data_IF_206787348430
#
_entry.id   IF_206787348430
#
_cell.length_a   1.000
_cell.length_b   1.000
_cell.length_c   1.000
_cell.angle_alpha   90.00
_cell.angle_beta   90.00
_cell.angle_gamma   90.00
#
_symmetry.space_group_name_H-M   'P 1'
#
loop_
_entity.id
_entity.type
_entity.pdbx_description
1 polymer ?
#
# COMPACT_ATOMS: atom_id res chain seq x y z
N UNK A 1 15.83 -16.00 -2.72
CA UNK A 1 14.53 -15.71 -2.84
C UNK A 1 13.29 -14.28 -1.74
N UNK A 2 12.24 -14.17 -2.29
CA UNK A 2 12.29 -12.96 -1.72
C UNK A 2 12.37 -13.51 -0.36
N UNK A 3 12.60 -12.16 0.32
CA UNK A 3 13.01 -11.96 1.87
C UNK A 3 11.75 -12.15 2.81
N UNK A 4 10.60 -12.16 2.17
CA UNK A 4 9.09 -12.23 2.92
C UNK A 4 8.43 -13.56 2.84
N UNK A 5 8.94 -14.50 2.11
CA UNK A 5 8.76 -15.97 1.39
C UNK A 5 9.65 -16.62 2.44
N UNK A 6 9.27 -17.03 3.73
CA UNK A 6 9.65 -17.15 5.08
C UNK A 6 9.52 -18.86 5.23
N UNK A 7 8.54 -19.38 4.70
CA UNK A 7 8.12 -20.85 4.38
C UNK A 7 8.97 -21.36 3.66
N UNK A 8 9.31 -23.05 4.01
CA UNK A 8 10.03 -23.62 3.18
C UNK A 8 8.97 -24.03 1.52
N UNK A 9 7.67 -23.90 2.19
CA UNK A 9 7.05 -24.30 0.77
C UNK A 9 6.68 -22.99 -0.07
N UNK A 10 6.83 -21.42 0.50
CA UNK A 10 6.88 -20.26 -0.79
C UNK A 10 8.01 -20.60 -1.07
N UNK A 11 8.93 -20.96 -0.73
CA UNK A 11 10.24 -20.90 -1.20
C UNK A 11 10.63 -21.90 -2.67
N UNK A 12 10.41 -23.03 -1.95
CA UNK A 12 10.15 -23.99 -3.00
C UNK A 12 9.32 -23.75 -4.37
N UNK A 13 7.91 -23.58 -3.74
CA UNK A 13 6.92 -22.86 -5.03
C UNK A 13 7.65 -21.53 -5.58
N UNK A 14 7.75 -20.99 -5.20
CA UNK A 14 8.57 -19.31 -5.46
C UNK A 14 6.84 -18.81 -5.39
N UNK A 15 6.05 -18.94 -5.02
CA UNK A 15 4.62 -18.16 -4.41
C UNK A 15 4.36 -17.65 -3.34
N UNK A 16 4.09 -16.51 -2.78
CA UNK A 16 3.84 -15.93 -1.26
C UNK A 16 2.22 -17.22 -1.18
N UNK A 17 2.04 -17.68 0.24
CA UNK A 17 1.37 -18.71 0.86
C UNK A 17 0.31 -17.43 1.48
N UNK A 18 1.47 -17.12 2.67
CA UNK A 18 0.86 -15.95 3.84
C UNK A 18 0.82 -14.80 3.49
N UNK A 19 0.19 -13.74 4.13
CA UNK A 19 0.23 -12.65 4.35
C UNK A 19 1.83 -12.48 5.21
N UNK A 20 2.19 -11.81 4.94
CA UNK A 20 3.71 -10.96 6.08
C UNK A 20 3.63 -10.05 5.75
N UNK A 21 4.10 -9.33 6.98
CA UNK A 21 3.71 -8.43 7.43
C UNK A 21 5.10 -7.46 7.57
N UNK A 22 6.08 -6.19 7.30
CA UNK A 22 7.28 -5.68 7.04
C UNK A 22 7.14 -4.35 7.57
N UNK A 23 7.91 -3.52 7.79
CA UNK A 23 8.15 -2.19 7.87
C UNK A 23 9.43 -1.40 7.52
N UNK A 24 9.36 -0.58 6.18
CA UNK A 24 10.29 -0.01 5.60
C UNK A 24 10.37 1.45 5.96
N UNK A 25 12.06 1.77 5.83
CA UNK A 25 11.73 3.61 5.73
C UNK A 25 12.35 3.94 4.26
N UNK A 26 11.63 5.28 4.06
CA UNK A 26 12.33 5.93 3.24
C UNK A 26 11.81 7.36 2.91
N UNK A 27 12.97 7.96 2.47
CA UNK A 27 12.72 9.18 1.83
C UNK A 27 12.96 9.52 0.86
N UNK A 28 12.37 10.62 0.22
CA UNK A 28 12.04 10.81 -1.58
C UNK A 28 13.52 10.75 -2.12
N UNK A 29 13.66 9.89 -3.07
CA UNK A 29 15.37 9.53 -3.84
C UNK A 29 15.88 11.29 -3.99
N UNK A 30 15.64 12.47 -4.65
CA UNK A 30 16.03 13.58 -4.52
C UNK A 30 16.97 14.07 -2.82
N UNK A 31 15.92 13.68 -2.28
CA UNK A 31 16.66 14.12 -0.58
C UNK A 31 17.58 13.11 0.02
N UNK A 32 17.84 11.63 -0.89
CA UNK A 32 18.86 10.74 -0.41
C UNK A 32 20.33 11.43 0.12
N UNK A 33 20.78 11.93 -1.04
CA UNK A 33 22.11 12.43 -0.72
C UNK A 33 22.31 13.67 -0.05
N UNK A 34 21.30 14.03 0.80
CA UNK A 34 21.39 14.79 2.02
C UNK A 34 21.43 13.86 3.09
N UNK A 35 21.99 13.45 4.18
CA UNK A 35 21.83 12.85 5.50
C UNK A 35 21.01 13.64 6.39
N UNK A 36 21.12 14.76 6.25
CA UNK A 36 19.90 15.76 7.14
C UNK A 36 18.63 15.61 6.61
N UNK A 37 18.66 16.07 5.20
CA UNK A 37 17.28 15.92 4.81
C UNK A 37 16.79 14.43 4.53
N UNK A 38 17.48 13.43 4.36
CA UNK A 38 17.10 12.29 4.68
C UNK A 38 16.06 12.07 6.01
N UNK A 39 17.14 12.04 7.43
CA UNK A 39 16.51 12.06 8.14
C UNK A 39 15.09 13.08 8.67
N UNK A 40 15.28 14.04 8.01
CA UNK A 40 13.68 15.05 8.15
C UNK A 40 12.66 14.28 8.00
N UNK A 41 12.82 14.29 6.54
CA UNK A 41 11.55 13.50 5.55
C UNK A 41 11.48 11.76 5.51
N UNK A 42 11.92 11.50 6.53
CA UNK A 42 12.00 9.68 6.75
C UNK A 42 10.69 9.44 6.70
N UNK A 43 10.25 8.95 5.80
CA UNK A 43 8.52 8.45 5.87
C UNK A 43 8.71 6.41 6.33
N UNK A 44 7.95 6.14 7.44
CA UNK A 44 7.89 4.57 8.04
C UNK A 44 7.12 4.76 6.94
N UNK A 45 6.97 3.43 5.86
CA UNK A 45 6.01 2.25 5.45
C UNK A 45 6.02 1.00 5.94
N UNK A 46 4.73 0.77 6.31
CA UNK A 46 4.31 -0.93 6.97
C UNK A 46 3.84 -1.68 5.37
N UNK A 47 4.40 -2.64 5.39
CA UNK A 47 4.03 -3.42 4.29
C UNK A 47 2.96 -4.45 4.51
N UNK A 48 2.20 -5.18 4.11
CA UNK A 48 1.18 -6.28 3.71
C UNK A 48 1.40 -7.00 2.89
N UNK A 49 2.44 -7.85 2.52
CA UNK A 49 2.80 -8.96 1.05
C UNK A 49 1.73 -9.48 1.15
N UNK A 50 0.65 -10.10 0.11
CA UNK A 50 -0.14 -11.15 0.38
C UNK A 50 -0.08 -11.60 -0.82
N UNK A 51 -0.55 -13.33 -0.55
CA UNK A 51 -0.60 -14.19 -1.47
C UNK A 51 -1.34 -13.54 -3.10
N UNK A 52 -1.19 -13.48 -4.27
CA UNK A 52 -1.64 -13.26 -5.52
C UNK A 52 -2.61 -15.05 -6.04
N UNK A 53 -2.71 -16.10 -5.10
CA UNK A 53 -3.44 -17.10 -6.11
C UNK A 53 -4.16 -16.85 -5.36
N UNK A 54 -5.49 -17.52 -6.07
CA UNK A 54 -6.68 -17.18 -6.07
C UNK A 54 -7.31 -18.24 -4.91
N UNK A 55 -6.52 -19.26 -3.95
CA UNK A 55 -6.70 -20.18 -3.06
C UNK A 55 -6.89 -19.59 -1.97
N UNK A 56 -6.23 -18.00 -2.19
CA UNK A 56 -5.83 -17.79 -0.75
C UNK A 56 -6.55 -16.15 -0.55
N UNK A 57 -7.59 -15.74 -1.22
CA UNK A 57 -8.51 -14.78 -1.35
C UNK A 57 -9.37 -14.22 0.02
N UNK A 58 -8.93 -15.22 1.08
CA UNK A 58 -9.65 -15.13 2.52
C UNK A 58 -8.67 -14.18 3.06
N UNK A 59 -6.76 -14.42 2.57
CA UNK A 59 -6.30 -13.84 3.18
C UNK A 59 -5.73 -12.26 2.88
N UNK A 60 -6.13 -11.93 1.58
CA UNK A 60 -6.64 -10.93 1.10
C UNK A 60 -7.68 -9.82 1.13
N UNK A 61 -8.45 -10.83 1.77
CA UNK A 61 -9.56 -9.80 1.89
C UNK A 61 -9.95 -9.09 3.81
N UNK A 62 -8.71 -10.12 4.40
CA UNK A 62 -8.35 -9.58 5.76
C UNK A 62 -7.07 -9.06 5.84
N UNK A 63 -6.56 -8.55 4.74
CA UNK A 63 -5.59 -7.29 4.73
C UNK A 63 -6.19 -5.85 4.08
N UNK A 64 -7.40 -6.37 3.05
CA UNK A 64 -7.59 -5.10 2.46
C UNK A 64 -8.13 -4.33 3.57
N UNK A 65 -9.21 -5.01 4.71
CA UNK A 65 -9.88 -4.32 5.66
C UNK A 65 -8.90 -3.50 6.99
N UNK A 66 -7.30 -3.27 7.00
CA UNK A 66 -6.33 -2.51 7.29
C UNK A 66 -5.91 -1.70 7.03
N UNK A 67 -5.62 -1.92 5.52
CA UNK A 67 -4.54 -1.08 4.49
C UNK A 67 -5.16 0.48 4.48
N UNK A 68 -4.30 1.33 4.21
CA UNK A 68 -4.58 2.57 3.77
C UNK A 68 -4.70 2.82 2.33
N UNK A 69 -3.91 1.54 1.49
CA UNK A 69 -3.62 1.80 0.01
C UNK A 69 -2.92 0.61 -0.35
N UNK A 70 -3.00 0.34 -1.74
CA UNK A 70 -2.55 -1.08 -2.03
C UNK A 70 -1.71 -0.55 -3.36
N UNK A 71 -0.77 -1.42 -3.40
CA UNK A 71 0.15 -1.83 -4.99
C UNK A 71 -0.58 -2.98 -5.69
N UNK A 72 -0.79 -2.65 -7.05
CA UNK A 72 -1.28 -3.54 -7.39
C UNK A 72 -0.38 -4.13 -8.70
N UNK A 73 0.67 -5.18 -8.24
CA UNK A 73 2.26 -5.72 -8.64
C UNK A 73 1.03 -6.63 -10.27
N UNK A 74 1.55 -6.31 -11.25
CA UNK A 74 1.19 -6.82 -12.55
C UNK A 74 2.58 -7.41 -12.98
N UNK A 75 2.28 -8.28 -13.86
CA UNK A 75 3.68 -8.63 -14.62
C UNK A 75 3.55 -7.83 -16.35
N UNK A 76 4.60 -7.12 -16.59
CA UNK A 76 4.65 -6.86 -17.91
C UNK A 76 4.90 -7.87 -19.17
N UNK A 77 4.60 -9.01 -19.01
CA UNK A 77 4.52 -9.78 -20.04
C UNK A 77 2.85 -10.36 -19.99
N UNK A 78 2.41 -10.64 -18.47
CA UNK A 78 0.87 -11.62 -19.02
C UNK A 78 -0.08 -10.65 -18.37
N UNK A 79 0.39 -9.38 -17.95
CA UNK A 79 -0.68 -7.91 -17.92
C UNK A 79 -1.89 -8.57 -16.90
N UNK A 80 -3.28 -8.47 -17.21
CA UNK A 80 -4.02 -8.48 -16.05
C UNK A 80 -4.84 -9.97 -16.50
N UNK A 81 -4.66 -10.86 -15.19
CA UNK A 81 -4.69 -12.07 -15.38
C UNK A 81 -6.12 -12.26 -14.73
N UNK A 82 -7.19 -13.21 -14.35
CA UNK A 82 -8.11 -13.78 -13.85
C UNK A 82 -8.28 -13.48 -12.45
N UNK A 83 -6.84 -13.88 -11.63
CA UNK A 83 -6.74 -13.60 -9.81
C UNK A 83 -6.52 -12.24 -9.60
N UNK A 84 -6.09 -11.50 -10.77
CA UNK A 84 -5.81 -9.59 -10.70
C UNK A 84 -7.08 -9.30 -10.84
N UNK A 85 -8.18 -9.58 -11.51
CA UNK A 85 -9.35 -8.88 -11.29
C UNK A 85 -10.08 -9.64 -10.09
N UNK A 86 -10.11 -10.85 -9.87
CA UNK A 86 -11.18 -10.99 -8.51
C UNK A 86 -10.19 -10.40 -7.29
N UNK A 87 -8.65 -10.24 -7.49
CA UNK A 87 -8.41 -9.29 -6.10
C UNK A 87 -8.78 -7.58 -5.98
N UNK A 88 -8.93 -7.38 -7.49
CA UNK A 88 -9.36 -6.07 -7.90
C UNK A 88 -10.83 -5.55 -7.54
N UNK A 89 -11.72 -6.63 -7.52
CA UNK A 89 -12.84 -6.40 -7.62
C UNK A 89 -13.21 -6.29 -5.32
N UNK A 90 -12.35 -6.90 -4.92
CA UNK A 90 -12.03 -7.12 -3.82
C UNK A 90 -12.06 -5.49 -3.64
N UNK A 91 -10.90 -4.85 -3.73
CA UNK A 91 -10.27 -3.69 -3.38
C UNK A 91 -11.10 -2.85 -3.72
N UNK A 92 -12.15 -2.72 -5.04
CA UNK A 92 -13.32 -2.01 -5.34
C UNK A 92 -14.36 -2.10 -4.41
N UNK A 93 -14.36 -3.26 -3.29
CA UNK A 93 -15.46 -3.66 -2.42
C UNK A 93 -15.12 -2.60 -1.77
N UNK A 94 -13.95 -2.72 -0.72
CA UNK A 94 -13.40 -1.83 0.31
C UNK A 94 -13.08 -0.36 0.27
N UNK A 95 -13.34 -0.15 -1.40
CA UNK A 95 -12.65 1.70 -1.32
C UNK A 95 -11.30 1.68 -1.32
N UNK A 96 -10.63 0.59 -1.59
CA UNK A 96 -9.10 0.90 -0.57
C UNK A 96 -8.61 1.76 -1.84
N UNK A 97 -7.57 2.86 -1.79
CA UNK A 97 -7.01 3.82 -2.55
C UNK A 97 -5.53 2.68 -3.51
N UNK A 98 -6.03 3.28 -4.77
CA UNK A 98 -4.44 1.92 -5.01
C UNK A 98 -3.69 2.44 -6.17
N UNK A 99 -2.46 2.13 -6.19
CA UNK A 99 -1.90 2.44 -7.70
C UNK A 99 -1.16 1.01 -8.41
N UNK A 100 -1.04 1.06 -9.60
CA UNK A 100 -0.57 0.19 -10.36
C UNK A 100 0.75 0.16 -10.79
N UNK A 101 1.72 -1.34 -10.49
CA UNK A 101 3.31 -1.51 -10.94
C UNK A 101 3.42 -2.56 -11.78
N UNK A 102 3.78 -2.00 -13.01
CA UNK A 102 3.97 -2.97 -14.27
C UNK A 102 5.44 -3.51 -14.08
N UNK A 103 5.65 -4.87 -13.54
CA UNK A 103 7.08 -5.13 -13.00
C UNK A 103 7.81 -6.49 -14.10
N UNK A 104 8.73 -6.61 -13.76
CA UNK A 104 9.32 -7.42 -14.92
C UNK A 104 9.49 -6.82 -16.04
N UNK A 105 9.66 -5.82 -16.15
CA UNK A 105 10.09 -5.00 -17.79
C UNK A 105 11.14 -5.73 -18.46
N UNK A 106 12.02 -6.54 -18.12
CA UNK A 106 13.43 -6.67 -18.13
C UNK A 106 13.09 -8.51 -19.02
N UNK A 107 12.14 -9.01 -18.83
CA UNK A 107 11.76 -10.34 -19.32
C UNK A 107 11.22 -10.50 -21.24
N UNK A 108 11.74 -11.49 -21.84
CA UNK A 108 11.28 -11.64 -22.73
C UNK A 108 9.85 -11.49 -22.96
N UNK A 109 9.16 -10.61 -23.77
CA UNK A 109 7.56 -10.65 -23.95
C UNK A 109 7.02 -9.62 -23.25
N UNK A 110 7.90 -9.22 -22.67
CA UNK A 110 7.47 -7.94 -21.57
C UNK A 110 6.97 -6.65 -22.75
N UNK A 111 5.71 -6.21 -22.28
CA UNK A 111 5.05 -5.15 -22.67
C UNK A 111 4.24 -3.97 -22.25
N UNK A 112 4.37 -2.83 -21.98
CA UNK A 112 4.28 -2.42 -20.90
C UNK A 112 2.31 -1.79 -21.86
N UNK A 113 2.74 -1.24 -22.69
CA UNK A 113 1.55 -0.67 -23.32
C UNK A 113 0.64 -1.22 -23.91
N UNK A 114 0.61 -2.80 -23.94
CA UNK A 114 -0.43 -3.92 -23.49
C UNK A 114 -0.57 -4.30 -22.59
N UNK A 115 -0.46 -4.07 -21.06
CA UNK A 115 -0.77 -4.22 -20.24
C UNK A 115 -1.73 -2.96 -19.67
N UNK A 116 -1.45 -1.99 -20.25
CA UNK A 116 -2.21 -0.43 -20.03
C UNK A 116 -3.59 -0.96 -20.92
N UNK A 117 -3.71 -1.64 -22.19
CA UNK A 117 -4.20 -1.77 -23.02
C UNK A 117 -5.37 -2.51 -21.86
N UNK A 118 -4.70 -3.98 -21.17
CA UNK A 118 -5.32 -5.26 -21.11
C UNK A 118 -6.37 -4.56 -19.39
N UNK A 119 -5.95 -3.54 -18.70
CA UNK A 119 -6.20 -2.89 -17.48
C UNK A 119 -7.46 -1.70 -17.88
N UNK A 120 -7.46 -1.60 -19.41
CA UNK A 120 -8.67 -0.47 -19.74
C UNK A 120 -9.80 -1.42 -19.77
N UNK A 121 -9.80 -2.65 -20.82
CA UNK A 121 -10.57 -3.71 -21.32
C UNK A 121 -11.22 -4.59 -20.28
N UNK A 122 -10.43 -4.61 -19.27
CA UNK A 122 -10.65 -5.81 -18.33
C UNK A 122 -10.99 -5.06 -17.04
N UNK A 123 -10.26 -4.32 -16.48
CA UNK A 123 -10.05 -3.49 -14.91
C UNK A 123 -11.26 -1.97 -15.16
N UNK A 124 -11.46 -1.69 -16.24
CA UNK A 124 -12.49 -0.14 -16.89
C UNK A 124 -12.45 0.60 -15.68
N UNK A 125 -11.29 0.97 -15.19
CA UNK A 125 -10.91 1.71 -14.16
C UNK A 125 -9.71 2.79 -14.85
N UNK A 126 -9.73 4.04 -14.06
CA UNK A 126 -9.35 5.30 -15.03
C UNK A 126 -7.79 5.38 -14.24
N UNK A 127 -6.94 3.92 -14.91
CA UNK A 127 -5.50 4.14 -14.73
C UNK A 127 -4.71 5.09 -15.37
N UNK A 128 -3.93 5.84 -15.01
CA UNK A 128 -3.23 6.90 -15.46
C UNK A 128 -2.05 6.68 -15.55
N UNK A 129 -0.88 6.49 -16.61
CA UNK A 129 0.30 6.43 -16.56
C UNK A 129 0.96 7.41 -15.78
N UNK A 130 2.02 7.54 -15.05
CA UNK A 130 2.81 8.91 -14.70
C UNK A 130 4.53 8.31 -14.98
N UNK A 131 4.09 7.53 -15.52
CA UNK A 131 6.10 6.56 -16.30
C UNK A 131 5.60 6.27 -17.21
N UNK A 132 6.35 6.40 -18.28
CA UNK A 132 7.26 5.44 -19.02
C UNK A 132 8.27 4.21 -18.93
N UNK A 133 8.47 3.35 -19.41
CA UNK A 133 9.05 2.31 -19.87
C UNK A 133 10.34 3.10 -21.05
N UNK A 134 11.57 2.65 -20.53
CA UNK A 134 12.73 3.36 -21.47
C UNK A 134 12.94 2.00 -21.85
N UNK A 135 12.64 1.67 -22.90
CA UNK A 135 13.20 0.00 -23.35
C UNK A 135 12.30 -0.92 -23.16
N UNK A 136 12.34 -2.42 -23.11
CA UNK A 136 11.48 -3.24 -23.09
C UNK A 136 12.61 -4.59 -22.80
N UNK A 137 12.37 -5.34 -22.13
CA UNK A 137 13.05 -6.84 -21.97
C UNK A 137 15.01 -6.56 -22.03
N UNK A 138 15.40 -7.37 -22.43
CA UNK A 138 16.76 -6.60 -22.31
C UNK A 138 17.16 -5.58 -22.44
N UNK A 139 16.81 -4.41 -23.14
CA UNK A 139 17.16 -3.50 -23.28
C UNK A 139 16.36 -2.26 -22.27
N UNK A 140 15.47 -2.97 -21.32
CA UNK A 140 14.90 -1.98 -20.38
C UNK A 140 16.18 -1.24 -19.54
N UNK A 141 16.24 0.15 -19.33
CA UNK A 141 17.16 0.68 -18.74
C UNK A 141 17.07 1.95 -18.01
N UNK A 142 15.50 2.05 -18.17
CA UNK A 142 15.17 2.93 -17.20
C UNK A 142 13.58 3.39 -17.40
N UNK A 143 13.06 5.24 -16.86
CA UNK A 143 11.64 5.24 -16.92
C UNK A 143 11.81 6.35 -17.13
N UNK A 144 10.32 6.99 -17.89
CA UNK A 144 10.06 8.52 -18.19
C UNK A 144 9.64 8.95 -16.96
N UNK A 145 9.57 9.94 -15.89
CA UNK A 145 9.14 10.40 -15.17
C UNK A 145 8.00 11.84 -15.97
N UNK A 146 6.78 11.36 -16.23
CA UNK A 146 6.01 12.15 -16.81
C UNK A 146 5.25 13.96 -15.82
N UNK A 147 5.71 13.67 -14.44
CA UNK A 147 5.42 14.89 -13.70
C UNK A 147 6.23 15.72 -13.74
N UNK A 148 7.76 15.46 -14.18
CA UNK A 148 9.34 15.83 -14.00
C UNK A 148 9.43 16.02 -15.31
N UNK A 149 8.87 15.53 -16.35
CA UNK A 149 9.80 15.13 -17.59
C UNK A 149 11.02 15.42 -17.74
N UNK A 150 11.44 14.26 -16.99
CA UNK A 150 13.13 13.67 -16.79
C UNK A 150 12.88 12.63 -17.09
N UNK A 151 13.95 11.78 -17.42
CA UNK A 151 14.41 10.56 -16.96
C UNK A 151 15.25 10.07 -15.98
N UNK A 152 14.73 9.09 -15.89
CA UNK A 152 16.04 8.38 -14.80
C UNK A 152 16.06 6.85 -15.46
N UNK A 153 17.76 7.02 -15.65
CA UNK A 153 18.46 6.21 -16.62
C UNK A 153 19.26 5.08 -15.44
N UNK A 154 19.20 3.57 -15.44
CA UNK A 154 20.24 3.21 -15.12
C UNK A 154 21.11 2.76 -15.75
N UNK A 155 22.73 2.80 -15.07
CA UNK A 155 23.84 2.34 -15.65
C UNK A 155 24.19 1.00 -15.07
N UNK A 156 23.71 0.49 -14.44
CA UNK A 156 24.25 -0.61 -14.01
C UNK A 156 23.18 -1.77 -14.18
N UNK A 157 23.65 -3.39 -14.23
CA UNK A 157 22.35 -4.23 -13.87
C UNK A 157 21.56 -4.42 -12.39
N UNK A 158 21.90 -3.82 -11.51
CA UNK A 158 21.04 -4.30 -10.21
C UNK A 158 20.35 -2.39 -9.61
N UNK A 159 20.51 -1.73 -10.61
CA UNK A 159 19.97 -0.55 -10.17
C UNK A 159 20.44 0.72 -9.31
N UNK A 160 21.94 0.48 -9.16
CA UNK A 160 22.55 0.91 -7.70
C UNK A 160 22.91 2.86 -8.48
N UNK A 161 23.42 2.47 -9.71
CA UNK A 161 23.96 3.71 -10.58
C UNK A 161 22.19 4.39 -11.22
N UNK A 162 21.86 5.03 -10.55
CA UNK A 162 21.05 5.82 -11.59
C UNK A 162 20.52 7.39 -11.70
N UNK A 163 20.85 8.17 -12.80
CA UNK A 163 20.83 9.18 -12.85
C UNK A 163 19.55 9.67 -13.75
N UNK A 164 19.38 11.32 -13.37
CA UNK A 164 18.73 12.07 -13.57
C UNK A 164 19.10 12.23 -15.09
N UNK A 165 18.20 12.17 -16.26
CA UNK A 165 18.50 12.83 -17.33
C UNK A 165 17.49 13.51 -18.21
N UNK A 166 18.09 14.17 -19.46
CA UNK A 166 16.61 14.15 -20.73
C UNK A 166 16.79 13.14 -20.84
N UNK A 167 15.44 13.46 -21.39
CA UNK A 167 14.27 12.22 -22.23
C UNK A 167 15.14 11.90 -23.37
N UNK A 168 14.79 11.05 -23.91
CA UNK A 168 15.37 10.35 -25.07
C UNK A 168 14.62 10.99 -26.51
N UNK A 169 15.20 11.56 -27.46
CA UNK A 169 15.10 12.38 -28.36
C UNK A 169 13.76 11.40 -29.11
N UNK A 170 14.07 10.31 -29.25
CA UNK A 170 13.28 9.58 -30.21
C UNK A 170 12.11 9.26 -29.12
N UNK A 171 11.76 9.12 -27.89
CA UNK A 171 10.55 9.19 -27.18
C UNK A 171 10.14 10.65 -26.30
N UNK A 172 10.51 11.78 -27.18
CA UNK A 172 10.11 12.93 -26.22
C UNK A 172 8.56 13.33 -26.70
N UNK A 173 8.30 12.84 -28.28
CA UNK A 173 6.85 13.21 -28.56
C UNK A 173 5.92 12.04 -28.43
N UNK A 174 6.32 10.90 -27.46
CA UNK A 174 5.32 9.95 -26.98
C UNK A 174 5.17 10.54 -25.07
N UNK A 175 6.23 10.76 -25.18
CA UNK A 175 6.33 11.61 -23.48
C UNK A 175 5.33 12.41 -23.02
N UNK A 176 5.62 13.35 -23.88
CA UNK A 176 4.90 14.76 -24.42
C UNK A 176 2.87 14.06 -24.77
N UNK A 177 3.10 13.38 -25.55
CA UNK A 177 1.53 12.91 -25.25
C UNK A 177 1.42 12.30 -24.61
N UNK A 178 1.67 11.48 -23.65
CA UNK A 178 1.24 10.82 -22.55
C UNK A 178 1.35 11.62 -21.10
N UNK A 179 2.46 12.69 -21.26
CA UNK A 179 1.96 13.69 -20.64
C UNK A 179 0.73 14.55 -20.81
N UNK A 180 0.02 14.56 -21.91
CA UNK A 180 -1.35 15.20 -21.97
C UNK A 180 -2.57 14.58 -21.55
N UNK A 181 -2.21 13.22 -21.74
CA UNK A 181 -3.67 12.43 -21.11
C UNK A 181 -3.10 12.88 -19.76
N UNK A 182 -2.13 12.69 -19.18
CA UNK A 182 -2.43 12.78 -17.59
C UNK A 182 -3.13 13.93 -17.14
N UNK A 183 -2.54 15.05 -17.72
CA UNK A 183 -2.58 16.51 -17.23
C UNK A 183 -4.10 16.48 -17.28
N UNK A 184 -4.96 16.21 -18.60
CA UNK A 184 -6.20 15.79 -19.05
C UNK A 184 -7.18 15.31 -18.15
N UNK A 185 -6.28 13.65 -17.69
CA UNK A 185 -7.18 12.96 -16.30
C UNK A 185 -7.02 13.95 -15.12
N UNK A 186 -6.21 14.56 -14.48
CA UNK A 186 -5.81 15.13 -13.68
C UNK A 186 -6.44 16.10 -13.23
N UNK A 187 -6.84 17.35 -14.14
CA UNK A 187 -7.97 18.22 -14.47
C UNK A 187 -9.24 18.26 -14.39
N UNK A 188 -9.80 16.92 -14.14
CA UNK A 188 -10.76 16.73 -13.77
C UNK A 188 -11.10 16.76 -12.59
N UNK A 189 -9.95 16.71 -11.60
CA UNK A 189 -10.08 16.68 -10.13
C UNK A 189 -9.64 17.83 -9.19
N UNK A 190 -9.38 18.80 -10.03
CA UNK A 190 -8.81 20.24 -9.92
C UNK A 190 -9.05 21.78 -10.79
N UNK A 191 -9.95 22.27 -10.42
CA UNK A 191 -10.67 23.15 -11.10
C UNK A 191 -9.41 24.54 -11.55
N UNK A 192 -8.05 24.90 -10.19
CA UNK A 192 -7.44 25.18 -10.96
C UNK A 192 -6.68 25.05 -12.12
N UNK A 193 -5.96 23.48 -11.78
CA UNK A 193 -5.25 22.98 -12.94
C UNK A 193 -6.30 23.04 -14.12
N UNK A 194 -7.43 22.86 -14.01
CA UNK A 194 -8.31 22.92 -15.33
C UNK A 194 -8.43 24.06 -16.09
N UNK A 195 -8.16 25.11 -15.07
CA UNK A 195 -8.03 26.68 -15.59
C UNK A 195 -6.94 26.66 -16.07
N UNK A 196 -5.64 26.22 -15.79
CA UNK A 196 -4.55 26.12 -16.61
C UNK A 196 -4.02 25.93 -17.60
N UNK A 197 -4.70 24.02 -17.63
CA UNK A 197 -4.38 23.56 -18.44
C UNK A 197 -5.05 24.01 -20.06
N UNK A 198 -6.53 24.66 -19.97
CA UNK A 198 -7.38 25.18 -21.02
C UNK A 198 -6.84 26.71 -21.46
N UNK A 199 -6.20 27.33 -20.30
CA UNK A 199 -4.99 28.19 -20.92
C UNK A 199 -4.24 27.97 -21.55
N UNK A 200 -3.63 27.08 -21.91
CA UNK A 200 -2.32 26.21 -22.04
C UNK A 200 -0.96 27.17 -21.00
N UNK A 201 -1.08 27.19 -19.66
CA UNK A 201 -0.26 27.77 -18.99
C UNK A 201 0.78 26.27 -18.73
N UNK A 202 1.57 26.77 -18.13
CA UNK A 202 2.21 25.82 -17.42
C UNK A 202 1.83 25.45 -16.30
N UNK A 203 1.77 24.32 -15.58
CA UNK A 203 1.16 23.83 -14.71
C UNK A 203 2.69 23.47 -13.48
N UNK A 204 2.57 23.99 -12.42
CA UNK A 204 3.78 23.91 -11.53
C UNK A 204 3.65 22.14 -10.95
N UNK A 205 4.66 21.06 -10.76
CA UNK A 205 5.26 19.78 -10.67
C UNK A 205 4.54 19.84 -8.86
N UNK A 206 4.60 20.50 -8.46
CA UNK A 206 3.83 20.69 -6.73
C UNK A 206 2.05 20.60 -7.23
N UNK A 207 1.40 20.74 -8.02
CA UNK A 207 0.22 21.38 -8.14
C UNK A 207 -0.36 19.82 -8.48
N UNK A 208 0.69 19.38 -9.63
CA UNK A 208 0.22 18.24 -10.25
C UNK A 208 0.29 16.83 -9.06
N UNK A 209 1.35 16.78 -8.47
CA UNK A 209 1.29 16.04 -7.62
C UNK A 209 0.78 16.05 -6.58
N UNK A 210 0.21 17.14 -6.29
CA UNK A 210 -0.91 17.59 -5.36
C UNK A 210 -2.23 16.73 -5.41
N UNK A 211 -2.36 17.25 -7.05
CA UNK A 211 -4.00 16.66 -7.45
C UNK A 211 -3.97 15.43 -7.98
N UNK A 212 -3.01 14.40 -8.21
CA UNK A 212 -2.57 13.06 -8.18
C UNK A 212 -3.38 12.39 -7.13
N UNK A 213 -2.41 13.04 -6.13
CA UNK A 213 -2.67 12.39 -4.71
C UNK A 213 -4.08 12.40 -3.85
N UNK A 214 -4.93 13.82 -4.58
CA UNK A 214 -6.06 13.71 -4.09
C UNK A 214 -6.93 13.11 -4.74
N UNK A 215 -7.00 12.89 -6.23
CA UNK A 215 -7.66 11.59 -7.15
C UNK A 215 -7.48 10.34 -6.32
N UNK A 216 -5.98 9.99 -6.30
CA UNK A 216 -5.62 8.52 -5.86
C UNK A 216 -6.02 8.40 -4.46
N UNK A 217 -6.37 8.93 -3.51
CA UNK A 217 -6.98 9.40 -2.19
C UNK A 217 -8.34 8.92 -2.46
N UNK A 218 -9.21 9.68 -3.18
CA UNK A 218 -10.33 9.87 -3.56
C UNK A 218 -11.35 8.04 -5.00
N UNK A 219 -9.76 7.44 -4.43
CA UNK A 219 -9.95 6.61 -5.23
C UNK A 219 -10.65 6.57 -6.75
N UNK A 220 -10.53 7.91 -7.60
CA UNK A 220 -10.94 8.19 -8.85
C UNK A 220 -9.75 8.25 -9.77
N UNK A 221 -8.95 8.53 -9.96
CA UNK A 221 -7.54 7.75 -10.43
C UNK A 221 -6.73 7.04 -10.00
N UNK A 222 -5.99 5.69 -10.57
CA UNK A 222 -5.32 5.15 -10.65
C UNK A 222 -4.21 5.40 -11.21
N UNK A 223 -3.05 5.70 -10.36
CA UNK A 223 -1.47 5.97 -10.94
C UNK A 223 -0.81 4.70 -11.58
N UNK A 224 0.01 4.78 -13.03
CA UNK A 224 0.63 3.27 -12.99
C UNK A 224 1.88 3.86 -13.21
N UNK A 225 3.35 3.33 -12.29
CA UNK A 225 4.50 2.64 -12.75
C UNK A 225 5.15 2.20 -13.02
N UNK A 226 6.50 1.88 -13.43
CA UNK A 226 6.82 0.37 -14.11
C UNK A 226 7.99 0.12 -13.47
N UNK A 227 8.75 -1.07 -13.67
CA UNK A 227 10.14 -1.38 -13.46
C UNK A 227 10.18 -2.72 -13.20
N UNK A 228 10.88 -3.39 -13.18
CA UNK A 228 11.71 -4.66 -12.50
C UNK A 228 12.66 -4.61 -11.14
N UNK A 229 12.03 -5.04 -10.44
CA UNK A 229 11.94 -5.27 -8.70
C UNK A 229 13.66 -5.93 -8.82
N UNK A 230 13.21 -7.05 -9.63
CA UNK A 230 14.39 -8.25 -9.23
C UNK A 230 15.80 -7.35 -9.75
N UNK A 231 15.81 -6.59 -10.64
CA UNK A 231 16.94 -5.97 -11.30
C UNK A 231 17.26 -4.34 -10.63
N UNK A 232 16.14 -4.07 -9.32
CA UNK A 232 16.03 -2.76 -8.51
C UNK A 232 16.04 -1.96 -9.26
N UNK A 233 15.66 -1.77 -10.63
CA UNK A 233 15.71 -0.91 -11.28
C UNK A 233 13.52 -0.30 -11.32
N UNK A 234 13.62 0.98 -11.24
CA UNK A 234 11.79 1.83 -10.82
C UNK A 234 11.88 1.52 -9.49
N UNK A 235 12.42 0.85 -8.70
CA UNK A 235 11.95 0.37 -7.12
C UNK A 235 11.98 2.15 -6.00
N UNK A 236 13.14 2.64 -6.86
CA UNK A 236 13.17 3.94 -6.04
C UNK A 236 11.88 4.83 -6.19
N UNK A 237 11.55 4.99 -7.80
CA UNK A 237 10.31 5.81 -7.90
C UNK A 237 8.95 5.47 -7.70
N UNK A 238 9.23 4.02 -7.44
CA UNK A 238 7.74 2.84 -6.98
C UNK A 238 7.79 3.77 -5.63
N UNK A 239 8.68 3.86 -4.74
CA UNK A 239 8.68 4.36 -3.33
C UNK A 239 8.03 5.69 -3.03
N UNK A 240 9.14 6.47 -4.37
CA UNK A 240 8.68 7.75 -4.14
C UNK A 240 7.17 8.25 -4.78
N UNK A 241 6.89 7.17 -5.66
CA UNK A 241 5.19 7.23 -5.76
C UNK A 241 3.98 7.02 -4.51
N UNK A 242 4.50 6.02 -3.94
CA UNK A 242 3.78 5.63 -2.87
C UNK A 242 4.04 7.08 -1.80
N UNK A 243 5.11 7.47 -1.50
CA UNK A 243 5.27 8.69 -0.80
C UNK A 243 4.43 9.84 -0.88
N UNK A 244 4.51 9.78 -2.35
CA UNK A 244 3.86 10.97 -2.98
C UNK A 244 2.34 10.91 -3.29
N UNK A 245 1.67 10.01 -3.37
CA UNK A 245 0.42 9.74 -4.02
C UNK A 245 -0.69 9.02 -3.13
N UNK A 246 -0.38 7.91 -2.16
CA UNK A 246 -0.47 6.87 -1.70
C UNK A 246 -0.90 7.45 -0.43
N UNK A 247 -2.24 7.36 0.69
CA UNK A 247 -2.42 8.39 1.84
C UNK A 247 -1.68 7.57 2.81
N UNK A 248 -1.62 8.50 3.85
CA UNK A 248 -1.74 8.38 4.72
C UNK A 248 -2.19 8.02 6.20
N UNK A 249 -2.35 7.43 7.60
CA UNK A 249 -3.08 7.07 8.37
C UNK A 249 -4.49 8.67 8.24
N UNK A 250 -3.99 9.76 8.35
CA UNK A 250 -4.28 10.64 8.61
C UNK A 250 -5.01 11.32 7.36
N UNK A 251 -4.89 10.51 6.70
CA UNK A 251 -5.54 11.30 5.31
C UNK A 251 -6.94 9.86 4.86
N UNK A 252 -7.06 8.88 6.18
CA UNK A 252 -8.26 8.21 6.25
C UNK A 252 -9.17 8.10 7.12
N UNK A 253 -10.46 8.27 6.81
CA UNK A 253 -11.53 8.27 7.73
C UNK A 253 -11.70 7.67 8.58
N UNK A 254 -12.14 8.33 9.66
CA UNK A 254 -12.43 7.88 11.76
C UNK A 254 -12.48 6.35 11.29
N UNK A 255 -12.34 5.24 11.73
CA UNK A 255 -13.05 4.53 12.32
C UNK A 255 -14.58 4.40 13.46
N UNK A 256 -15.27 3.93 12.38
CA UNK A 256 -16.52 4.43 13.17
C UNK A 256 -16.92 2.98 13.77
N UNK A 257 -17.48 2.71 15.20
CA UNK A 257 -17.47 2.28 16.02
C UNK A 257 -18.62 2.25 17.05
N UNK A 258 -19.01 1.30 17.29
CA UNK A 258 -19.91 1.69 18.86
C UNK A 258 -19.20 1.30 20.19
N UNK A 259 -19.47 2.11 21.25
CA UNK A 259 -19.27 1.85 22.64
C UNK A 259 -20.50 0.63 23.04
N UNK A 260 -19.73 -0.30 23.66
CA UNK A 260 -20.46 -1.42 23.55
C UNK A 260 -20.85 -1.59 25.62
N UNK A 261 -20.79 -0.17 25.64
CA UNK A 261 -22.11 0.31 26.95
C UNK A 261 -23.28 0.90 26.92
N UNK A 262 -22.97 1.41 26.24
CA UNK A 262 -23.76 2.05 25.96
C UNK A 262 -25.23 2.32 24.83
N UNK A 263 -24.53 1.45 23.55
CA UNK A 263 -24.67 0.73 22.54
C UNK A 263 -24.68 2.20 21.25
N UNK A 264 -23.97 3.30 21.41
CA UNK A 264 -24.22 4.80 21.14
C UNK A 264 -22.98 4.53 19.43
N UNK A 265 -22.93 5.27 19.27
CA UNK A 265 -22.37 5.44 17.87
C UNK A 265 -20.86 6.04 18.31
N UNK A 266 -19.65 5.98 17.93
CA UNK A 266 -18.66 6.27 18.52
C UNK A 266 -17.30 6.44 17.39
N UNK A 267 -16.73 7.17 17.32
CA UNK A 267 -15.66 7.41 16.18
C UNK A 267 -14.57 7.71 17.03
N UNK A 268 -13.38 7.40 16.17
CA UNK A 268 -12.29 7.52 16.35
C UNK A 268 -10.79 8.05 15.82
N UNK A 269 -10.58 9.52 15.69
CA UNK A 269 -9.63 10.04 14.85
C UNK A 269 -8.08 9.38 14.46
N UNK A 270 -7.66 9.29 13.62
CA UNK A 270 -6.62 9.15 13.23
C UNK A 270 -5.01 10.17 14.40
N UNK A 271 -5.28 9.94 15.50
CA UNK A 271 -4.64 10.29 16.34
C UNK A 271 -3.87 9.94 17.25
N UNK A 272 -2.43 10.30 17.58
CA UNK A 272 -2.57 9.96 19.14
C UNK A 272 -2.67 10.15 20.16
N UNK A 273 -3.75 11.41 20.32
CA UNK A 273 -4.08 11.94 21.62
C UNK A 273 -5.61 11.20 22.02
N UNK A 274 -6.19 10.54 20.93
CA UNK A 274 -6.66 9.97 21.07
C UNK A 274 -6.71 8.47 22.00
N UNK A 275 -8.35 8.19 22.37
CA UNK A 275 -8.09 6.77 23.11
C UNK A 275 -7.23 5.50 22.13
N UNK A 276 -6.98 4.56 22.39
CA UNK A 276 -6.47 3.73 22.04
C UNK A 276 -7.75 2.68 21.54
N UNK A 277 -6.88 2.41 20.04
CA UNK A 277 -8.37 1.53 19.28
C UNK A 277 -7.31 0.83 18.33
N UNK A 278 -7.37 -0.41 18.16
CA UNK A 278 -6.67 -1.42 16.88
C UNK A 278 -7.82 -2.54 16.48
N UNK A 279 -7.58 -2.91 15.76
CA UNK A 279 -8.23 -4.06 14.89
C UNK A 279 -6.91 -5.40 14.89
N UNK A 280 -7.23 -6.26 15.50
CA UNK A 280 -6.46 -7.77 15.31
C UNK A 280 -7.03 -8.13 13.84
N UNK A 281 -5.80 -7.89 12.25
CA UNK A 281 -6.45 -8.77 11.48
C UNK A 281 -5.62 -10.52 11.28
N UNK A 282 -4.47 -10.74 11.75
CA UNK A 282 -3.73 -11.95 11.76
C UNK A 282 -3.52 -12.72 12.86
N UNK A 283 -3.67 -13.63 12.95
CA UNK A 283 -2.76 -14.83 14.48
C UNK A 283 -2.44 -15.57 13.41
N UNK A 284 -1.08 -15.85 13.96
CA UNK A 284 -0.08 -16.84 13.88
C UNK A 284 0.69 -17.27 15.29
N UNK A 285 1.13 -19.27 14.86
CA UNK A 285 1.91 -19.66 15.66
C UNK A 285 3.68 -19.82 15.50
N UNK A 286 4.33 -18.95 16.26
CA UNK A 286 5.87 -19.01 16.25
C UNK A 286 6.40 -20.11 16.89
N UNK A 287 7.08 -20.73 16.41
CA UNK A 287 7.97 -21.80 16.86
C UNK A 287 8.72 -21.05 18.57
N UNK A 288 9.49 -20.18 18.59
CA UNK A 288 9.95 -19.36 19.53
C UNK A 288 9.49 -18.39 20.27
N UNK A 289 8.34 -17.70 19.69
CA UNK A 289 7.80 -16.81 20.79
C UNK A 289 6.43 -17.32 20.75
N UNK A 290 5.78 -18.53 20.46
CA UNK A 290 4.23 -18.66 20.25
C UNK A 290 3.22 -17.90 19.60
N UNK A 291 1.93 -17.60 20.26
CA UNK A 291 0.62 -17.07 19.93
C UNK A 291 1.23 -15.32 19.45
N UNK A 292 1.03 -15.44 18.13
CA UNK A 292 1.67 -13.70 17.63
C UNK A 292 0.08 -13.76 16.87
N UNK A 293 -0.36 -12.22 17.58
CA UNK A 293 -1.67 -11.43 17.22
C UNK A 293 -0.92 -9.83 16.32
N UNK A 294 -1.13 -10.17 14.94
CA UNK A 294 -0.92 -9.06 14.40
C UNK A 294 -1.86 -8.44 14.46
N UNK A 295 -1.97 -6.78 14.46
CA UNK A 295 -3.11 -5.61 14.96
C UNK A 295 -2.28 -4.46 14.11
N UNK A 296 -3.32 -3.65 13.55
CA UNK A 296 -3.10 -2.31 13.14
C UNK A 296 -3.90 -1.16 14.18
N UNK A 297 -3.13 -0.35 14.78
CA UNK A 297 -3.55 0.87 15.64
C UNK A 297 -4.19 1.97 14.72
N UNK A 298 -5.54 2.02 14.78
CA UNK A 298 -6.67 3.21 14.54
C UNK A 298 -6.47 4.69 15.33
N UNK A 299 -6.14 4.66 16.55
CA UNK A 299 -6.08 5.51 17.47
C UNK A 299 -4.86 5.46 18.66
N UNK A 300 -4.72 6.61 19.56
CA UNK A 300 -4.36 6.50 20.69
C UNK A 300 -2.56 5.75 20.57
N UNK A 301 -2.22 5.46 21.83
CA UNK A 301 -0.74 4.79 21.65
C UNK A 301 -0.77 4.03 22.96
N UNK A 302 -0.13 2.84 22.83
CA UNK A 302 0.10 1.68 23.97
C UNK A 302 1.67 1.19 23.44
N UNK A 303 1.72 1.30 25.20
CA UNK A 303 2.87 0.83 25.98
C UNK A 303 2.93 -0.84 25.84
N UNK A 304 4.22 -1.32 25.70
CA UNK A 304 4.26 -2.85 25.86
C UNK A 304 3.90 -3.23 27.68
N UNK A 305 3.40 -4.04 27.77
CA UNK A 305 2.81 -4.30 29.22
C UNK A 305 1.61 -4.03 29.85
N UNK A 306 0.87 -2.98 28.89
CA UNK A 306 -0.10 -2.56 29.01
C UNK A 306 -1.73 -3.87 29.43
N UNK A 307 -2.67 -3.16 29.84
CA UNK A 307 -3.67 -3.83 29.78
C UNK A 307 -4.80 -3.11 28.62
N UNK A 308 -5.28 -3.91 27.49
CA UNK A 308 -6.27 -3.52 27.10
C UNK A 308 -7.52 -4.33 26.74
N UNK A 309 -8.50 -3.91 26.83
CA UNK A 309 -10.42 -4.38 26.18
C UNK A 309 -10.12 -5.59 25.07
N UNK A 310 -10.44 -6.45 25.28
CA UNK A 310 -11.06 -6.91 23.62
C UNK A 310 -12.53 -7.21 23.87
N UNK A 311 -13.00 -5.96 23.18
CA UNK A 311 -14.29 -5.22 22.81
C UNK A 311 -15.16 -6.38 22.61
N UNK A 312 -14.74 -6.87 21.75
CA UNK A 312 -15.43 -8.07 20.84
C UNK A 312 -16.09 -8.65 21.40
N UNK A 313 -15.18 -9.17 22.54
CA UNK A 313 -15.13 -10.71 22.77
C UNK A 313 -15.49 -10.27 24.85
N UNK A 314 -15.60 -8.58 25.02
CA UNK A 314 -15.93 -8.51 26.59
C UNK A 314 -14.48 -8.77 27.73
N UNK A 315 -13.37 -8.94 27.47
CA UNK A 315 -12.40 -9.53 28.05
C UNK A 315 -11.07 -9.06 28.30
N UNK A 316 -10.81 -8.71 29.23
CA UNK A 316 -9.12 -7.91 29.44
C UNK A 316 -7.99 -8.79 29.16
N UNK A 317 -7.07 -8.08 28.32
CA UNK A 317 -5.95 -8.78 28.11
C UNK A 317 -4.34 -7.65 28.47
N UNK A 318 -4.22 -8.02 28.24
CA UNK A 318 -2.48 -7.77 28.58
C UNK A 318 -1.49 -7.83 27.07
N UNK A 319 -1.11 -6.71 26.74
CA UNK A 319 0.02 -6.52 25.50
C UNK A 319 1.65 -7.00 26.56
N UNK A 320 2.19 -8.52 26.66
CA UNK A 320 2.99 -8.41 26.86
C UNK A 320 4.59 -8.27 26.47
N UNK A 321 4.09 -8.43 25.42
CA UNK A 321 5.65 -7.86 24.39
C UNK A 321 4.78 -7.02 22.88
N UNK A 322 5.15 -6.08 22.56
CA UNK A 322 4.88 -5.74 21.16
C UNK A 322 6.12 -6.08 20.49
N UNK A 323 6.25 -6.92 18.87
CA UNK A 323 6.98 -7.17 18.21
C UNK A 323 6.70 -6.53 16.72
N UNK A 324 8.15 -5.38 16.04
CA UNK A 324 8.06 -4.41 15.22
C UNK A 324 8.35 -5.68 14.05
N UNK A 325 7.82 -5.73 13.05
CA UNK A 325 8.38 -7.12 12.11
C UNK A 325 9.68 -6.60 10.79
N UNK A 326 10.80 -6.40 10.87
CA UNK A 326 11.17 -6.42 9.73
C UNK A 326 11.61 -7.76 8.55
N UNK A 327 11.25 -7.93 7.88
CA UNK A 327 10.97 -9.11 6.92
C UNK A 327 11.05 -10.60 8.17
N UNK A 328 12.60 -11.28 7.92
CA UNK A 328 12.99 -12.40 8.86
C UNK A 328 13.22 -11.46 10.97
N UNK A 329 13.45 -10.99 10.67
CA UNK A 329 13.51 -10.05 12.12
C UNK A 329 12.51 -9.66 12.58
N UNK A 330 12.96 -9.55 13.96
CA UNK A 330 11.81 -9.27 14.73
C UNK A 330 12.42 -8.23 16.13
N UNK A 331 12.35 -6.95 16.13
CA UNK A 331 12.28 -6.44 17.35
C UNK A 331 11.40 -6.09 18.07
N UNK A 332 11.82 -6.23 19.08
CA UNK A 332 11.12 -5.76 20.47
C UNK A 332 10.63 -3.94 20.71
N UNK A 333 9.98 -3.40 20.57
CA UNK A 333 9.39 -1.79 20.64
C UNK A 333 8.61 -2.10 21.77
N UNK A 334 8.44 -0.73 22.03
CA UNK A 334 8.38 0.03 23.60
C UNK A 334 6.94 0.44 23.44
N UNK A 335 6.81 0.80 22.58
CA UNK A 335 5.60 2.10 22.42
C UNK A 335 4.80 1.48 20.92
N UNK A 336 3.37 1.75 20.74
CA UNK A 336 2.91 1.97 18.90
C UNK A 336 1.91 2.82 19.44
N UNK A 337 1.90 3.68 18.24
CA UNK A 337 1.14 4.71 17.60
C UNK A 337 0.19 4.40 16.44
N UNK A 338 -0.70 5.21 16.58
CA UNK A 338 -2.13 5.57 15.55
C UNK A 338 -1.33 5.23 13.91
N UNK A 339 -1.85 4.66 13.07
CA UNK A 339 -1.22 3.88 11.69
C UNK A 339 -0.20 2.88 12.09
N UNK A 340 0.40 2.45 13.25
CA UNK A 340 0.96 0.97 13.23
C UNK A 340 0.46 -0.08 12.91
N UNK A 341 1.10 -0.77 12.66
CA UNK A 341 0.89 -2.01 12.26
C UNK A 341 2.35 -2.87 12.97
N UNK A 342 2.05 -3.52 13.44
CA UNK A 342 2.94 -4.42 15.20
C UNK A 342 2.25 -5.73 15.13
N UNK A 343 3.05 -6.74 15.99
CA UNK A 343 2.65 -7.85 16.11
C UNK A 343 2.45 -8.57 18.17
N UNK A 344 1.35 -8.16 18.70
CA UNK A 344 1.76 -9.29 20.32
C UNK A 344 1.53 -10.05 20.32
N UNK A 345 2.72 -10.18 21.61
CA UNK A 345 2.98 -11.60 22.30
C UNK A 345 1.93 -11.50 23.27
N UNK A 346 1.32 -12.62 23.97
CA UNK A 346 0.16 -13.08 24.99
C UNK A 346 -0.83 -12.68 24.91
N UNK A 347 -1.77 -12.20 24.15
CA UNK A 347 -2.97 -12.26 23.72
C UNK A 347 -3.36 -13.16 23.72
N UNK A 348 -4.12 -13.83 24.17
CA UNK A 348 -5.09 -15.52 25.01
C UNK A 348 -6.50 -15.56 24.50
N UNK A 349 -7.10 -15.08 24.05
CA UNK A 349 -8.19 -15.18 23.76
C UNK A 349 -8.69 -14.31 22.78
N UNK A 350 -7.56 -13.27 22.17
CA UNK A 350 -7.82 -12.54 20.73
C UNK A 350 -7.87 -13.74 19.59
N UNK A 351 -9.21 -13.22 18.83
CA UNK A 351 -9.00 -13.69 17.38
C UNK A 351 -8.98 -12.52 16.31
N UNK A 352 -8.98 -13.18 15.04
CA UNK A 352 -8.96 -12.35 13.99
C UNK A 352 -10.22 -11.62 13.50
N UNK A 353 -10.30 -10.53 13.63
CA UNK A 353 -11.65 -9.64 13.85
C UNK A 353 -11.63 -8.76 15.13
N UNK A 354 -11.18 -9.16 16.19
CA UNK A 354 -11.04 -8.59 17.24
C UNK A 354 -11.00 -7.12 17.26
N UNK A 355 -11.58 -6.54 18.47
CA UNK A 355 -11.01 -4.90 18.11
C UNK A 355 -10.57 -4.91 19.95
N UNK A 356 -9.45 -4.12 19.97
CA UNK A 356 -8.93 -3.85 21.32
C UNK A 356 -8.77 -2.36 21.24
N UNK A 357 -9.13 -2.02 22.52
CA UNK A 357 -9.03 -0.66 23.16
C UNK A 357 -9.06 -0.24 24.20
N UNK A 358 -8.69 1.12 24.99
CA UNK A 358 -8.90 1.32 25.82
C UNK A 358 -9.76 1.03 26.93
N UNK A 359 -10.22 0.42 28.04
CA UNK A 359 -10.99 0.22 29.04
C UNK A 359 -11.77 1.24 29.11
N UNK A 360 -11.30 2.33 30.02
CA UNK A 360 -11.82 3.38 29.82
C UNK A 360 -12.69 4.21 28.92
N UNK A 361 -12.41 4.04 27.21
CA UNK A 361 -13.06 4.55 26.57
C UNK A 361 -13.26 3.34 25.54
N UNK A 362 -13.91 2.42 25.95
CA UNK A 362 -14.28 1.49 24.95
C UNK A 362 -15.50 1.70 23.76
N UNK A 363 -14.45 1.07 22.53
CA UNK A 363 -15.11 0.82 21.14
C UNK A 363 -15.37 -0.29 20.67
N UNK A 364 -16.23 -0.88 19.48
CA UNK A 364 -15.79 -1.77 18.96
C UNK A 364 -15.92 -1.44 17.57
N UNK A 365 -15.49 -2.12 16.71
CA UNK A 365 -14.66 -1.12 15.16
C UNK A 365 -16.54 -1.77 14.42
N UNK A 366 -16.80 -1.03 13.65
CA UNK A 366 -17.80 -1.58 13.06
C UNK A 366 -16.85 -2.11 11.44
N UNK A 367 -15.97 -2.25 11.01
CA UNK A 367 -14.69 -2.32 10.02
C UNK A 367 -15.36 -4.31 9.80
N UNK A 368 -15.94 -5.13 11.09
CA UNK A 368 -16.26 -6.60 11.08
C UNK A 368 -17.67 -6.73 10.85
N UNK A 369 -18.40 -6.15 11.48
CA UNK A 369 -20.08 -6.14 11.42
C UNK A 369 -20.77 -6.25 10.06
N UNK A 370 -20.55 -5.57 8.99
CA UNK A 370 -20.89 -5.60 7.39
C UNK A 370 -20.42 -6.94 6.71
N UNK A 371 -20.64 -8.08 7.53
CA UNK A 371 -20.66 -9.48 6.57
C UNK A 371 -22.16 -9.78 6.79
N UNK A 372 -23.22 -9.85 6.75
CA UNK A 372 -24.16 -10.73 6.74
C UNK A 372 -23.56 -11.63 6.23
N UNK A 373 -24.03 -12.67 7.27
CA UNK A 373 -23.88 -14.38 7.05
C UNK A 373 -24.72 -15.15 5.75
N UNK A 374 -24.11 -14.73 4.32
CA UNK A 374 -24.87 -15.13 3.14
C UNK A 374 -24.27 -16.46 2.89
N UNK A 375 -24.28 -17.16 4.44
CA UNK A 375 -24.29 -18.91 4.65
C UNK A 375 -24.58 -20.07 5.25
N UNK A 376 -26.29 -19.11 5.34
CA UNK A 376 -26.66 -19.73 6.49
C UNK A 376 -28.40 -19.87 5.66
N UNK A 377 -28.38 -20.48 4.54
CA UNK A 377 -29.77 -20.80 4.08
C UNK A 377 -29.20 -21.39 2.31
N UNK A 378 -28.92 -22.65 2.32
CA UNK A 378 -29.20 -24.05 1.24
C UNK A 378 -29.37 -24.89 2.33
N UNK A 379 -30.34 -25.08 2.66
CA UNK A 379 -30.70 -26.45 3.09
C UNK A 379 -32.02 -27.41 1.78
#
# INVERSE_FOLDING_TARGET
GATMDWMVQEQERGITITSAATTCYWSHSETQKDPVAFKKNRHRINIIDTPGHVDFTVEVQRSLRVLDGSVTVMCAKGGVEPQSETVWRQADDYKVPRMIYVNKMDIMGADFYNVLRMIDERLKCNAVPIQLPIGKEAEFRGIIDLVEMNADVYYDEMGKDMRVEEIPEDMRELAEEYREKMLDAVSMFDDEIMEMYLEGKEIPTAKIRAAIRKATVAVEMIPVVCGTSYRNKGVQKLLDAIVDYMPAPTDIPAIEGINPKTDEEDKREPSDDEPFSALAFKIMTDPYVGRLSFFRVYSGTLNTGSSVLNSTKNVRERMGRILQMHANHREDIEEVWAGDIAAAVGLKNTTTGDTLCDEKAPVLSLIHISEPTRHAQIS
#
